data_IF_137980796260
#
_entry.id   IF_137980796260
#
_cell.length_a   1.000
_cell.length_b   1.000
_cell.length_c   1.000
_cell.angle_alpha   90.00
_cell.angle_beta   90.00
_cell.angle_gamma   90.00
#
_symmetry.space_group_name_H-M   'P 1'
#
loop_
_entity.id
_entity.type
_entity.pdbx_description
1 polymer ?
#
# COMPACT_ATOMS: atom_id res chain seq x y z
N UNK A 1 26.35 -24.83 -1.60
CA UNK A 1 24.94 -24.68 -2.07
C UNK A 1 24.98 -26.10 -2.37
N UNK A 2 23.40 -26.65 -1.84
CA UNK A 2 22.96 -28.27 -2.22
C UNK A 2 22.00 -28.15 -2.56
N UNK A 3 22.02 -28.90 -3.46
CA UNK A 3 20.89 -29.84 -4.66
C UNK A 3 19.15 -28.90 -4.49
N UNK A 4 19.11 -28.92 -2.78
CA UNK A 4 17.65 -28.09 -2.20
C UNK A 4 18.19 -26.81 -3.07
N UNK A 5 18.68 -25.95 -2.60
CA UNK A 5 19.38 -24.56 -3.37
C UNK A 5 18.45 -24.39 -4.82
N UNK A 6 18.10 -25.65 -5.63
CA UNK A 6 18.03 -25.22 -6.88
C UNK A 6 16.17 -26.03 -7.51
N UNK A 7 15.63 -26.36 -6.24
CA UNK A 7 14.25 -26.99 -6.66
C UNK A 7 13.62 -25.89 -6.99
N UNK A 8 12.46 -26.16 -7.57
CA UNK A 8 11.75 -25.21 -7.66
C UNK A 8 10.99 -24.63 -6.92
N UNK A 9 9.70 -23.11 -6.50
CA UNK A 9 8.61 -23.25 -5.93
C UNK A 9 7.83 -23.04 -6.85
N UNK A 10 6.56 -23.24 -6.25
CA UNK A 10 4.84 -22.76 -6.07
C UNK A 10 4.83 -21.63 -5.63
N UNK A 11 3.43 -21.12 -6.74
CA UNK A 11 2.30 -19.91 -5.92
C UNK A 11 1.57 -20.71 -5.94
N UNK A 12 0.79 -21.21 -5.09
CA UNK A 12 -0.51 -21.10 -4.44
C UNK A 12 -1.42 -20.39 -3.96
N UNK A 13 -2.71 -20.31 -5.14
CA UNK A 13 -3.77 -19.56 -4.60
C UNK A 13 -5.00 -20.56 -3.91
N UNK A 14 -4.95 -20.01 -2.61
CA UNK A 14 -5.79 -20.51 -1.68
C UNK A 14 -7.21 -19.94 -2.06
N UNK A 15 -7.98 -20.63 -1.75
CA UNK A 15 -9.23 -20.18 -1.51
C UNK A 15 -9.71 -19.41 -0.21
N UNK A 16 -9.16 -18.40 -0.39
CA UNK A 16 -8.75 -17.96 1.39
C UNK A 16 -9.24 -18.70 2.58
N UNK A 17 -9.83 -19.06 3.58
CA UNK A 17 -9.69 -19.83 4.46
C UNK A 17 -10.08 -20.91 4.31
N UNK A 18 -11.02 -21.70 2.83
CA UNK A 18 -12.10 -21.92 2.62
C UNK A 18 -11.46 -23.79 2.56
N UNK A 19 -10.38 -24.12 3.20
CA UNK A 19 -9.55 -25.10 3.39
C UNK A 19 -10.20 -26.27 4.41
N UNK A 20 -9.56 -27.76 4.11
CA UNK A 20 -9.90 -28.97 5.28
C UNK A 20 -8.06 -28.68 6.12
N UNK A 21 -7.40 -29.10 7.15
CA UNK A 21 -6.66 -29.32 7.44
C UNK A 21 -6.07 -30.46 6.71
N UNK A 22 -6.87 -31.72 5.91
CA UNK A 22 -5.91 -32.81 5.26
C UNK A 22 -5.91 -32.58 3.96
N UNK A 23 -6.58 -31.56 3.40
CA UNK A 23 -6.49 -30.84 1.90
C UNK A 23 -4.93 -30.15 2.01
N UNK A 24 -5.13 -28.88 3.09
CA UNK A 24 -3.59 -28.71 3.25
C UNK A 24 -2.50 -29.34 3.12
N UNK A 25 -2.32 -29.68 4.05
CA UNK A 25 -1.27 -31.50 4.68
C UNK A 25 -1.01 -32.32 3.44
N UNK A 26 -1.60 -32.83 2.91
CA UNK A 26 -2.34 -33.51 1.45
C UNK A 26 -1.16 -32.80 -0.02
N UNK A 27 -1.63 -31.59 -0.16
CA UNK A 27 -1.18 -30.81 -1.23
C UNK A 27 -0.14 -30.67 -1.17
N UNK A 28 0.76 -30.09 -0.09
CA UNK A 28 1.99 -29.49 0.27
C UNK A 28 2.83 -30.73 0.53
N UNK A 29 2.43 -32.27 0.51
CA UNK A 29 3.25 -33.55 0.56
C UNK A 29 3.27 -33.84 -0.86
N UNK A 30 2.22 -33.80 -1.66
CA UNK A 30 2.51 -33.78 -3.04
C UNK A 30 3.26 -32.89 -3.66
N UNK A 31 2.98 -31.76 -3.49
CA UNK A 31 4.59 -31.09 -4.06
C UNK A 31 5.84 -31.05 -3.61
N UNK A 32 5.81 -31.43 -2.08
CA UNK A 32 7.37 -32.19 -1.43
C UNK A 32 7.45 -33.73 -3.00
N UNK A 33 6.84 -34.33 -2.66
CA UNK A 33 7.21 -35.43 -3.43
C UNK A 33 7.49 -35.84 -5.03
N UNK A 34 6.50 -34.23 -5.80
CA UNK A 34 7.00 -33.83 -6.76
C UNK A 34 8.33 -33.10 -6.94
N UNK A 35 9.22 -32.75 -6.23
CA UNK A 35 10.23 -32.14 -6.42
C UNK A 35 10.30 -30.76 -5.78
N UNK A 36 8.81 -29.72 -5.47
CA UNK A 36 9.10 -28.43 -5.12
C UNK A 36 9.70 -28.72 -3.83
N UNK A 37 10.84 -27.34 -3.87
CA UNK A 37 11.36 -26.63 -2.61
C UNK A 37 10.99 -25.94 -1.82
N UNK A 38 9.85 -25.00 -2.47
CA UNK A 38 8.77 -24.06 -1.58
C UNK A 38 7.74 -23.89 -2.25
N UNK A 39 6.97 -23.07 -1.21
CA UNK A 39 5.55 -22.17 -1.62
C UNK A 39 5.22 -21.07 -1.30
N UNK A 40 4.75 -20.14 -2.10
CA UNK A 40 4.41 -18.71 -1.57
C UNK A 40 3.09 -19.20 -2.00
N UNK A 41 2.28 -18.78 -0.55
CA UNK A 41 0.60 -18.80 -0.24
C UNK A 41 -0.04 -17.69 -0.73
N UNK A 42 -1.67 -17.22 -1.17
CA UNK A 42 -2.46 -16.00 -1.11
C UNK A 42 -3.42 -15.98 -0.91
N UNK A 43 -4.07 -15.09 -0.41
CA UNK A 43 -5.70 -15.30 -0.58
C UNK A 43 -6.37 -14.92 -2.15
N UNK A 44 -6.85 -15.66 -2.46
CA UNK A 44 -7.84 -15.70 -3.84
C UNK A 44 -9.05 -15.39 -3.61
N UNK A 45 -9.88 -14.88 -4.37
CA UNK A 45 -10.99 -14.31 -4.08
C UNK A 45 -11.96 -15.25 -4.64
N UNK A 46 -12.63 -16.13 -4.07
CA UNK A 46 -13.92 -16.58 -4.64
C UNK A 46 -14.89 -16.18 -4.77
N UNK A 47 -15.80 -16.05 -5.58
CA UNK A 47 -17.19 -15.14 -5.13
C UNK A 47 -18.73 -15.40 -4.97
N UNK A 48 -18.49 -16.85 -4.17
CA UNK A 48 -19.68 -17.94 -3.52
C UNK A 48 -18.67 -17.93 -2.14
N UNK A 49 -17.96 -17.33 -1.31
CA UNK A 49 -17.32 -17.49 -0.24
C UNK A 49 -17.68 -16.45 1.00
N UNK A 50 -17.57 -16.77 2.71
CA UNK A 50 -18.00 -15.34 3.30
C UNK A 50 -16.71 -15.38 3.22
N UNK A 51 -16.35 -14.36 2.85
CA UNK A 51 -15.00 -13.39 3.06
C UNK A 51 -14.27 -13.15 4.81
N UNK A 52 -15.81 -12.69 5.55
CA UNK A 52 -15.90 -12.42 7.08
C UNK A 52 -15.20 -13.84 8.00
N UNK A 53 -14.98 -14.14 7.18
CA UNK A 53 -14.87 -15.97 7.98
C UNK A 53 -13.69 -16.75 7.64
N UNK A 54 -13.31 -16.33 6.10
CA UNK A 54 -12.46 -17.64 5.36
C UNK A 54 -11.18 -16.16 4.45
N UNK A 55 -11.58 -15.14 4.77
CA UNK A 55 -10.86 -14.43 4.41
C UNK A 55 -9.45 -13.81 4.65
N UNK A 56 -8.68 -13.57 4.24
CA UNK A 56 -7.32 -12.46 4.97
C UNK A 56 -7.52 -12.13 6.60
N UNK A 57 -6.80 -12.37 7.30
CA UNK A 57 -7.03 -11.75 8.89
C UNK A 57 -8.35 -12.94 9.50
N UNK A 58 -9.13 -13.43 8.62
CA UNK A 58 -10.27 -14.18 9.73
C UNK A 58 -9.05 -15.59 10.56
N UNK A 59 -10.23 -15.84 11.39
CA UNK A 59 -9.48 -17.17 12.32
C UNK A 59 -8.99 -18.49 10.86
N UNK A 60 -10.19 -18.56 10.22
CA UNK A 60 -10.03 -19.37 9.12
C UNK A 60 -8.48 -19.48 8.24
N UNK A 61 -8.58 -18.17 7.74
CA UNK A 61 -6.83 -17.77 6.87
C UNK A 61 -5.56 -17.85 7.91
N UNK A 62 -6.13 -17.62 9.56
CA UNK A 62 -4.76 -17.82 10.31
C UNK A 62 -4.64 -19.10 10.73
N UNK A 63 -5.56 -20.16 11.00
CA UNK A 63 -5.35 -21.58 11.11
C UNK A 63 -4.81 -22.33 9.74
N UNK A 64 -5.25 -21.93 8.34
CA UNK A 64 -4.84 -22.50 7.44
C UNK A 64 -3.47 -22.31 7.08
N UNK A 65 -2.93 -20.20 7.25
CA UNK A 65 -1.88 -20.47 7.01
C UNK A 65 -0.48 -20.91 7.88
N UNK A 66 -0.92 -21.26 9.12
CA UNK A 66 -0.38 -21.95 10.20
C UNK A 66 0.28 -23.17 10.00
N UNK A 67 -1.25 -24.05 9.46
CA UNK A 67 -1.04 -25.61 8.93
C UNK A 67 0.46 -25.69 7.75
N UNK A 68 0.02 -24.53 6.76
CA UNK A 68 0.87 -23.98 5.41
C UNK A 68 2.33 -23.82 6.19
N UNK A 69 2.57 -22.97 7.25
CA UNK A 69 4.27 -23.47 7.30
C UNK A 69 4.27 -24.09 8.46
N UNK A 70 4.22 -24.80 9.01
CA UNK A 70 4.35 -26.02 9.89
C UNK A 70 4.66 -27.11 8.89
N UNK A 71 3.71 -27.54 7.75
CA UNK A 71 3.47 -28.30 7.19
C UNK A 71 5.69 -28.28 6.16
N UNK A 72 5.32 -27.49 5.46
CA UNK A 72 6.47 -26.69 4.72
C UNK A 72 7.89 -27.09 5.56
N UNK A 73 8.17 -26.34 6.70
CA UNK A 73 9.41 -26.30 7.91
C UNK A 73 9.36 -28.00 8.10
N UNK A 74 8.53 -28.46 8.84
CA UNK A 74 8.51 -30.01 8.70
C UNK A 74 9.42 -31.01 7.67
N UNK A 75 9.11 -30.31 6.44
CA UNK A 75 10.03 -30.94 5.07
C UNK A 75 10.72 -30.32 4.55
N UNK A 76 11.42 -29.19 5.10
CA UNK A 76 12.50 -28.75 4.69
C UNK A 76 12.37 -27.98 3.59
N UNK A 77 11.19 -27.53 3.03
CA UNK A 77 10.89 -26.34 2.10
C UNK A 77 10.40 -24.99 2.87
N UNK A 78 10.61 -24.39 1.87
CA UNK A 78 10.93 -23.08 2.34
C UNK A 78 9.24 -22.58 2.10
N UNK A 79 8.69 -21.44 2.53
CA UNK A 79 7.29 -20.82 2.66
C UNK A 79 7.17 -19.27 2.37
N UNK A 80 6.70 -18.28 1.99
CA UNK A 80 6.50 -16.90 1.64
C UNK A 80 5.12 -16.93 1.78
N UNK A 81 4.60 -15.56 1.80
CA UNK A 81 3.25 -15.27 1.57
C UNK A 81 3.37 -13.61 0.93
N UNK A 82 2.19 -13.17 0.74
CA UNK A 82 2.04 -11.94 -0.04
C UNK A 82 2.68 -10.88 1.08
N UNK A 83 2.79 -10.06 0.91
CA UNK A 83 2.24 -8.47 1.71
C UNK A 83 0.91 -7.77 2.06
N UNK A 84 0.37 -8.62 1.90
CA UNK A 84 -0.98 -8.41 2.47
C UNK A 84 -1.99 -9.20 1.52
N UNK A 85 -3.63 -8.90 1.50
CA UNK A 85 -4.66 -9.89 1.37
C UNK A 85 -4.22 -10.57 -0.56
N UNK A 86 -3.64 -9.95 -1.37
CA UNK A 86 -3.18 -10.32 -2.66
C UNK A 86 -1.82 -10.16 -3.36
N UNK A 87 -1.74 -10.01 -4.53
CA UNK A 87 -0.29 -10.27 -5.12
C UNK A 87 -0.71 -8.57 -5.70
N UNK A 88 -1.17 -7.67 -5.52
CA UNK A 88 -0.83 -5.89 -6.44
C UNK A 88 -0.44 -5.43 -5.61
N UNK A 89 -0.86 -5.43 -4.20
CA UNK A 89 -0.22 -4.45 -3.44
C UNK A 89 0.34 -5.06 -1.88
N UNK A 90 1.10 -4.40 -1.16
CA UNK A 90 0.83 -4.45 0.60
C UNK A 90 0.33 -3.92 1.02
N UNK A 91 -0.66 -4.38 2.11
CA UNK A 91 -2.05 -3.36 2.45
C UNK A 91 -2.30 -3.97 4.12
N UNK A 92 -2.56 -3.57 4.71
CA UNK A 92 -3.10 -3.97 6.17
C UNK A 92 -4.26 -3.21 6.57
N UNK A 93 -5.18 -4.21 7.21
CA UNK A 93 -6.47 -3.85 7.59
C UNK A 93 -6.65 -2.99 9.23
N UNK A 94 -4.97 -2.47 9.85
CA UNK A 94 -5.24 -1.67 11.01
C UNK A 94 -4.38 -0.37 10.65
N UNK A 95 -4.67 -0.17 9.55
CA UNK A 95 -4.15 1.23 9.23
C UNK A 95 -5.80 1.84 8.69
N UNK A 96 -6.22 3.58 8.59
CA UNK A 96 -7.15 3.97 7.27
C UNK A 96 -6.19 5.02 6.71
N UNK A 97 -7.66 5.50 5.52
CA UNK A 97 -6.95 6.03 4.68
C UNK A 97 -6.69 7.59 4.51
N UNK A 98 -6.65 7.93 5.87
CA UNK A 98 -6.33 9.42 6.51
C UNK A 98 -4.72 9.60 7.35
N UNK A 99 -4.70 8.03 7.53
CA UNK A 99 -2.92 8.06 7.99
C UNK A 99 -2.11 8.28 7.07
N UNK A 100 -0.96 8.74 7.17
CA UNK A 100 0.35 9.04 6.80
C UNK A 100 0.65 7.39 6.14
N UNK A 101 0.62 6.18 7.33
CA UNK A 101 0.76 4.83 6.47
C UNK A 101 0.19 4.36 5.53
N UNK A 102 -1.10 5.43 5.11
CA UNK A 102 -1.47 4.66 4.22
C UNK A 102 -0.97 5.20 2.67
N UNK A 103 -1.39 4.79 1.65
CA UNK A 103 -0.73 4.85 0.62
C UNK A 103 -1.32 6.93 0.10
N UNK A 104 -0.31 7.48 -0.13
CA UNK A 104 -1.08 8.82 -0.09
C UNK A 104 -0.41 9.65 -2.13
N UNK A 105 -1.37 10.39 -2.16
CA UNK A 105 -1.71 11.19 -3.42
C UNK A 105 -1.47 12.53 -3.65
N UNK A 106 -0.75 13.01 -4.29
CA UNK A 106 -0.67 14.41 -4.36
C UNK A 106 -1.21 14.96 -5.37
N UNK A 107 -2.84 15.88 -4.88
CA UNK A 107 -3.29 16.44 -5.98
C UNK A 107 -3.29 18.08 -6.10
N UNK A 108 -4.01 19.03 -7.18
CA UNK A 108 -3.47 20.89 -7.57
C UNK A 108 -5.28 21.19 -7.84
N UNK A 109 -5.16 22.40 -7.21
CA UNK A 109 -6.35 22.89 -8.02
C UNK A 109 -5.06 24.33 -7.86
N UNK A 110 -6.25 25.11 -8.75
CA UNK A 110 -5.38 25.97 -9.46
C UNK A 110 -6.33 27.32 -9.32
N UNK A 111 -5.96 28.38 -9.54
CA UNK A 111 -6.65 30.13 -9.81
C UNK A 111 -5.95 30.75 -10.49
N UNK A 112 -6.66 31.40 -11.88
CA UNK A 112 -5.65 32.63 -12.93
C UNK A 112 -6.13 33.71 -11.64
N UNK A 113 -5.05 34.50 -11.35
CA UNK A 113 -5.09 35.98 -11.41
C UNK A 113 -4.60 36.71 -12.56
N UNK A 114 -6.01 37.18 -12.99
CA UNK A 114 -5.83 38.71 -13.83
C UNK A 114 -4.72 39.58 -13.67
N UNK A 115 -4.18 40.37 -14.66
CA UNK A 115 -3.03 41.32 -14.47
C UNK A 115 -3.35 42.75 -13.05
N UNK A 116 -2.15 42.70 -12.41
CA UNK A 116 -2.70 43.56 -11.17
C UNK A 116 -3.31 43.31 -10.31
N UNK A 117 -4.17 41.81 -10.00
CA UNK A 117 -4.75 41.52 -9.40
C UNK A 117 -4.32 40.87 -7.75
N UNK A 118 -5.14 41.24 -6.60
CA UNK A 118 -4.58 40.60 -5.76
C UNK A 118 -5.77 39.39 -5.17
N UNK A 119 -5.29 38.38 -4.65
CA UNK A 119 -5.96 36.98 -3.98
C UNK A 119 -6.08 37.08 -2.22
N UNK A 120 -6.91 37.13 -1.84
CA UNK A 120 -7.13 37.11 -0.18
C UNK A 120 -7.79 36.13 -0.16
N UNK A 121 -7.87 35.30 1.33
CA UNK A 121 -8.71 34.23 1.91
C UNK A 121 -8.32 33.19 1.84
N UNK A 122 -9.26 32.37 2.38
CA UNK A 122 -8.68 30.86 2.01
C UNK A 122 -8.51 30.24 0.30
N UNK A 123 -7.61 29.35 0.29
CA UNK A 123 -7.65 28.40 -0.22
C UNK A 123 -8.15 27.30 -0.75
N UNK A 124 -8.44 27.35 -2.58
CA UNK A 124 -9.30 26.02 -3.03
C UNK A 124 -8.86 24.85 -2.04
N UNK A 125 -9.79 23.73 -1.69
CA UNK A 125 -9.11 22.36 -1.23
C UNK A 125 -9.54 22.01 -2.59
N UNK A 126 -9.18 20.34 -2.30
CA UNK A 126 -9.10 18.94 -3.39
C UNK A 126 -10.78 18.66 -2.95
N UNK A 127 -11.68 18.57 -3.90
CA UNK A 127 -13.00 18.07 -3.23
C UNK A 127 -13.03 16.46 -3.56
N UNK A 128 -13.01 15.78 -1.92
CA UNK A 128 -12.35 14.66 -1.85
C UNK A 128 -13.73 13.74 -2.59
N UNK A 129 -15.35 14.46 -2.62
CA UNK A 129 -16.25 13.59 -2.51
C UNK A 129 -16.55 13.62 -4.24
N UNK A 130 -15.36 14.03 -4.81
CA UNK A 130 -15.91 13.91 -6.31
C UNK A 130 -16.05 12.77 -7.13
N UNK A 131 -16.58 12.62 -8.24
CA UNK A 131 -16.59 10.93 -8.92
C UNK A 131 -14.95 10.66 -8.78
N UNK A 132 -15.11 9.90 -9.33
CA UNK A 132 -13.64 9.21 -9.69
C UNK A 132 -13.67 8.84 -11.33
N UNK A 133 -13.04 8.47 -11.94
CA UNK A 133 -12.71 7.74 -13.18
C UNK A 133 -13.03 6.41 -13.25
N UNK A 134 -13.65 5.52 -14.14
CA UNK A 134 -13.92 4.74 -13.91
C UNK A 134 -12.42 3.72 -14.33
N UNK A 135 -12.02 2.77 -14.06
CA UNK A 135 -10.75 1.87 -13.92
C UNK A 135 -11.36 0.26 -13.85
N UNK A 136 -10.31 -0.43 -14.77
CA UNK A 136 -10.35 -1.54 -15.13
C UNK A 136 -9.65 -2.28 -14.32
N UNK A 137 -8.87 -1.88 -13.40
CA UNK A 137 -7.90 -2.14 -12.02
C UNK A 137 -8.80 -2.79 -11.25
N UNK A 138 -9.23 -3.79 -10.07
CA UNK A 138 -9.48 -4.44 -9.25
C UNK A 138 -9.19 -3.42 -7.70
N UNK A 139 -10.09 -2.92 -7.15
CA UNK A 139 -9.73 -2.84 -5.69
C UNK A 139 -11.00 -1.89 -5.87
N UNK A 140 -10.98 -1.34 -4.67
CA UNK A 140 -12.15 -0.03 -4.21
C UNK A 140 -11.47 1.27 -3.66
N UNK A 141 -11.78 2.43 -3.62
CA UNK A 141 -11.86 3.40 -3.28
C UNK A 141 -12.60 3.83 -1.91
N UNK A 142 -11.82 3.48 -0.95
CA UNK A 142 -12.03 4.03 0.53
C UNK A 142 -12.14 5.26 0.80
N UNK A 143 -13.72 5.53 2.01
CA UNK A 143 -13.87 7.44 2.31
C UNK A 143 -12.39 7.54 2.87
N UNK A 144 -12.05 9.20 2.10
CA UNK A 144 -10.97 9.91 2.47
C UNK A 144 -12.00 10.86 3.59
N UNK A 145 -11.24 11.51 4.50
CA UNK A 145 -11.82 12.75 5.08
C UNK A 145 -10.59 13.91 5.13
N UNK A 146 -9.36 13.89 5.10
CA UNK A 146 -8.56 14.20 5.26
C UNK A 146 -7.20 15.12 4.24
N UNK A 147 -7.24 15.91 4.27
CA UNK A 147 -6.18 16.51 3.34
C UNK A 147 -5.20 17.21 4.08
N UNK A 148 -4.09 17.76 3.57
CA UNK A 148 -3.33 18.64 4.29
C UNK A 148 -2.35 19.66 3.20
N UNK A 149 -2.06 20.93 3.44
CA UNK A 149 -1.41 21.52 2.20
C UNK A 149 0.15 21.18 2.30
N UNK A 150 0.70 21.14 1.15
CA UNK A 150 1.97 20.61 0.68
C UNK A 150 2.51 21.71 0.12
N UNK A 151 2.35 22.48 -0.51
CA UNK A 151 2.91 23.63 -1.27
C UNK A 151 1.78 24.93 -2.07
N UNK A 152 2.21 26.07 -2.00
CA UNK A 152 1.86 27.02 -2.62
C UNK A 152 2.67 27.63 -3.74
N UNK A 153 2.45 27.67 -5.15
CA UNK A 153 3.30 28.48 -5.80
C UNK A 153 2.77 28.74 -7.07
N UNK A 154 3.38 29.86 -7.20
CA UNK A 154 2.66 31.34 -8.62
C UNK A 154 3.93 31.16 -9.62
N UNK A 155 3.01 30.99 -10.65
CA UNK A 155 3.93 31.33 -11.71
C UNK A 155 2.82 32.16 -13.08
N UNK A 156 3.49 33.12 -13.96
CA UNK A 156 3.44 33.55 -14.77
C UNK A 156 2.77 33.06 -15.73
N UNK A 157 1.62 33.46 -16.53
CA UNK A 157 1.55 32.68 -17.81
C UNK A 157 2.33 33.33 -18.96
N UNK A 158 2.81 32.64 -19.88
CA UNK A 158 3.72 33.45 -20.82
C UNK A 158 2.46 32.70 -21.95
N UNK A 159 1.32 32.57 -22.16
CA UNK A 159 0.29 32.40 -23.41
C UNK A 159 -0.07 31.10 -23.87
N UNK A 160 -0.77 30.87 -24.58
CA UNK A 160 -1.61 29.47 -24.80
C UNK A 160 -1.49 28.11 -23.68
N UNK A 161 -1.95 28.62 -22.40
CA UNK A 161 -1.61 27.58 -21.26
C UNK A 161 -0.29 27.15 -20.42
N UNK A 162 0.90 27.79 -21.11
CA UNK A 162 2.70 27.49 -21.15
C UNK A 162 2.72 28.57 -20.23
N UNK A 163 3.52 28.55 -19.18
CA UNK A 163 4.20 29.06 -17.85
C UNK A 163 5.14 29.40 -17.99
N UNK A 164 5.89 30.57 -17.15
CA UNK A 164 7.34 31.23 -17.39
C UNK A 164 8.13 30.24 -16.07
N UNK A 165 8.73 29.00 -15.99
CA UNK A 165 10.04 28.71 -15.09
C UNK A 165 10.47 29.22 -14.55
N UNK A 166 11.16 30.63 -15.23
CA UNK A 166 11.86 31.80 -14.59
C UNK A 166 11.32 32.18 -13.62
N UNK A 167 9.50 32.45 -13.66
CA UNK A 167 9.05 33.39 -12.83
C UNK A 167 8.12 32.69 -11.53
N UNK A 168 8.59 31.22 -11.52
CA UNK A 168 7.62 30.60 -10.45
C UNK A 168 8.29 31.25 -9.23
N UNK A 169 7.03 31.14 -7.94
CA UNK A 169 7.29 32.24 -6.84
C UNK A 169 7.05 30.81 -5.78
N UNK A 170 7.94 30.53 -5.09
CA UNK A 170 7.16 29.52 -3.99
C UNK A 170 6.78 30.54 -2.67
N UNK A 171 5.28 30.29 -2.50
CA UNK A 171 4.38 31.29 -1.68
C UNK A 171 4.14 30.59 -0.23
N UNK A 172 4.38 29.16 0.00
CA UNK A 172 4.23 28.37 0.75
C UNK A 172 4.38 28.81 2.48
N UNK A 173 5.43 29.77 2.64
CA UNK A 173 5.62 30.05 3.68
C UNK A 173 5.08 31.40 3.77
N UNK A 174 4.08 31.97 3.10
CA UNK A 174 3.31 33.19 3.01
C UNK A 174 1.65 32.31 3.41
N UNK A 175 1.45 31.31 3.38
CA UNK A 175 0.13 30.89 4.27
C UNK A 175 0.06 30.33 5.48
N UNK A 176 -1.20 31.12 5.96
CA UNK A 176 -1.69 31.31 7.17
C UNK A 176 -2.82 30.29 7.32
N UNK A 177 -2.94 29.41 8.21
CA UNK A 177 -4.26 28.82 8.30
C UNK A 177 -4.99 28.05 6.90
N UNK A 178 -4.42 28.28 6.31
CA UNK A 178 -4.96 27.66 4.60
C UNK A 178 -5.30 28.48 3.71
N UNK A 179 -5.15 29.72 4.36
CA UNK A 179 -5.32 30.89 3.54
C UNK A 179 -4.07 31.66 3.11
N UNK A 180 -4.31 32.61 2.13
CA UNK A 180 -3.00 33.37 1.22
C UNK A 180 -3.25 35.20 1.03
N UNK A 181 -2.99 35.82 1.64
CA UNK A 181 -2.75 37.10 0.92
C UNK A 181 -1.81 37.66 -0.34
N UNK A 182 -2.16 37.78 -1.08
CA UNK A 182 -0.93 37.99 -2.27
C UNK A 182 -1.19 38.77 -3.25
N UNK A 183 -0.25 39.22 -3.93
CA UNK A 183 -0.16 40.37 -5.21
C UNK A 183 1.07 40.17 -6.12
N UNK A 184 0.53 39.43 -7.42
CA UNK A 184 1.05 39.45 -8.22
C UNK A 184 2.74 40.74 -8.25
N UNK A 185 3.33 40.54 -8.70
CA UNK A 185 4.72 41.11 -8.83
C UNK A 185 4.72 42.34 -10.06
N UNK A 186 3.95 41.51 -10.97
CA UNK A 186 3.60 41.75 -12.28
C UNK A 186 2.52 42.63 -12.27
N UNK A 187 2.03 43.41 -13.59
CA UNK A 187 0.81 43.25 -14.44
C UNK A 187 0.59 42.16 -15.49
N UNK A 188 0.85 41.26 -15.27
CA UNK A 188 0.57 40.13 -15.93
C UNK A 188 -0.40 38.80 -15.62
N UNK A 189 -0.80 37.88 -16.09
CA UNK A 189 -1.36 36.86 -15.78
C UNK A 189 -0.65 35.94 -14.74
N UNK A 190 -1.03 35.53 -13.85
CA UNK A 190 -0.41 34.49 -13.35
C UNK A 190 -1.28 33.38 -12.91
N UNK A 191 -0.92 32.04 -12.88
CA UNK A 191 -1.41 31.15 -12.41
C UNK A 191 -1.15 30.91 -10.77
N UNK A 192 -2.15 30.43 -10.13
CA UNK A 192 -1.65 30.08 -8.78
C UNK A 192 -1.87 28.75 -8.20
N UNK A 193 -0.94 27.69 -7.78
CA UNK A 193 -1.29 26.23 -7.82
C UNK A 193 -1.45 26.13 -5.93
N UNK A 194 -2.26 25.26 -5.49
CA UNK A 194 -2.39 25.10 -4.04
C UNK A 194 -2.20 23.78 -4.59
N UNK A 195 -1.14 22.78 -3.78
CA UNK A 195 -0.93 21.39 -3.51
C UNK A 195 -1.39 20.48 -2.45
N UNK A 196 -2.14 19.87 -2.35
CA UNK A 196 -2.55 18.82 -1.08
C UNK A 196 -2.48 17.42 -1.18
N UNK A 197 -2.38 17.16 -0.10
CA UNK A 197 -2.02 15.68 -0.03
C UNK A 197 -2.72 14.83 0.90
N UNK A 198 -3.29 14.02 -0.26
CA UNK A 198 -4.74 13.19 0.96
C UNK A 198 -4.27 11.00 0.67
N UNK A 199 -4.83 10.66 1.33
CA UNK A 199 -4.77 9.50 0.73
C UNK A 199 -5.60 8.93 -0.25
N UNK A 200 -4.79 8.15 -0.56
CA UNK A 200 -5.36 7.44 -2.19
C UNK A 200 -7.18 6.76 -1.82
N UNK A 201 -7.24 6.53 -0.76
CA UNK A 201 -7.90 5.43 -0.50
C UNK A 201 -8.02 3.59 -1.19
N UNK A 202 -7.34 3.71 -1.83
CA UNK A 202 -7.02 2.85 -2.24
C UNK A 202 -6.81 1.34 -1.53
N UNK A 203 -8.07 0.25 -1.60
CA UNK A 203 -8.39 -0.97 -0.88
C UNK A 203 -8.12 -2.13 -1.29
N UNK A 204 -7.62 -3.27 -0.94
CA UNK A 204 -7.51 -4.78 -1.30
C UNK A 204 -8.42 -5.60 -0.96
N UNK A 205 -8.60 -6.51 -1.57
CA UNK A 205 -9.51 -8.07 -1.00
C UNK A 205 -8.51 -8.69 -1.74
N UNK A 206 -9.07 -10.70 -1.38
CA UNK A 206 -10.21 -10.78 -0.53
C UNK A 206 -9.52 -10.57 0.79
N UNK A 207 -10.27 -9.91 1.99
CA UNK A 207 -10.45 -9.88 3.08
C UNK A 207 -11.42 -9.88 4.48
N UNK A 208 -11.57 -10.30 5.37
CA UNK A 208 -12.64 -10.49 6.66
C UNK A 208 -12.50 -8.40 6.78
N UNK A 209 -11.78 -8.07 6.61
CA UNK A 209 -11.94 -6.16 6.96
C UNK A 209 -11.23 -5.57 5.83
N UNK A 210 -11.70 -4.20 5.75
CA UNK A 210 -11.44 -3.87 4.89
C UNK A 210 -9.55 -3.60 4.75
N UNK A 211 -8.79 -3.66 4.00
CA UNK A 211 -7.51 -3.49 4.03
C UNK A 211 -7.02 -1.94 2.75
N UNK A 212 -6.17 -1.30 3.68
CA UNK A 212 -5.77 -0.03 2.97
C UNK A 212 -4.20 -0.19 2.34
N UNK A 213 -4.17 -0.05 1.07
CA UNK A 213 -2.65 0.00 0.42
C UNK A 213 -1.75 0.49 1.18
N UNK A 214 -0.63 0.27 1.65
CA UNK A 214 0.16 1.13 2.20
C UNK A 214 1.61 2.26 1.96
N UNK A 215 2.23 2.88 2.27
CA UNK A 215 2.05 4.16 2.05
C UNK A 215 3.98 3.61 1.82
N UNK A 216 4.35 3.28 0.53
CA UNK A 216 5.71 2.83 0.00
C UNK A 216 7.05 4.03 0.05
N UNK A 217 6.38 5.51 0.28
CA UNK A 217 7.57 6.38 -0.29
C UNK A 217 7.99 6.58 1.64
N UNK A 218 7.33 6.52 2.21
CA UNK A 218 7.29 7.19 3.74
C UNK A 218 7.57 5.95 5.13
N UNK A 219 8.72 5.82 6.21
CA UNK A 219 8.78 5.07 6.72
C UNK A 219 7.58 4.74 7.88
N UNK A 220 6.46 5.63 7.61
CA UNK A 220 5.04 5.21 8.42
C UNK A 220 4.50 4.09 7.45
N UNK A 221 4.75 4.01 6.53
CA UNK A 221 4.13 2.60 5.56
C UNK A 221 4.56 1.21 6.21
N UNK A 222 5.70 1.29 5.98
CA UNK A 222 6.93 0.40 6.39
C UNK A 222 7.10 0.04 7.44
N UNK A 223 7.06 1.02 8.58
CA UNK A 223 6.84 0.78 9.57
C UNK A 223 5.48 -0.18 10.47
N UNK A 224 4.14 0.22 9.39
CA UNK A 224 2.62 0.08 9.79
C UNK A 224 3.00 -1.86 9.34
N UNK A 225 3.58 -2.22 8.19
CA UNK A 225 3.65 -3.27 7.83
C UNK A 225 4.65 -4.12 8.87
N UNK A 226 5.79 -3.80 9.43
CA UNK A 226 6.66 -4.17 10.50
C UNK A 226 5.94 -4.38 11.25
N UNK A 227 5.55 -3.20 12.27
CA UNK A 227 4.44 -3.87 13.45
C UNK A 227 3.78 -4.72 13.09
N UNK A 228 2.72 -4.69 12.16
CA UNK A 228 1.72 -5.90 11.71
C UNK A 228 1.97 -7.26 11.78
N UNK A 229 2.92 -7.24 10.95
CA UNK A 229 3.51 -8.54 10.76
C UNK A 229 4.23 -9.08 12.28
N UNK A 230 5.10 -7.82 13.13
CA UNK A 230 5.33 -8.48 14.59
C UNK A 230 4.43 -9.04 15.51
N UNK A 231 3.42 -8.04 15.42
CA UNK A 231 2.23 -8.29 16.74
C UNK A 231 1.01 -9.20 16.37
N UNK A 232 0.78 -9.38 14.81
CA UNK A 232 -0.34 -10.59 14.32
C UNK A 232 0.20 -10.95 13.69
N UNK A 233 0.64 -11.06 12.99
CA UNK A 233 1.07 -12.42 12.17
C UNK A 233 2.21 -13.72 12.73
N UNK A 234 3.17 -12.94 13.25
CA UNK A 234 4.35 -13.47 13.80
C UNK A 234 3.92 -13.78 14.96
N UNK A 235 3.42 -14.76 15.10
CA UNK A 235 2.63 -15.22 16.39
C UNK A 235 3.82 -15.97 17.40
N UNK A 236 4.00 -16.13 18.84
CA UNK A 236 4.93 -16.92 19.25
C UNK A 236 5.28 -18.41 18.66
N UNK A 237 3.70 -19.28 18.46
CA UNK A 237 4.26 -20.57 17.70
C UNK A 237 4.37 -20.41 16.07
N UNK A 238 4.45 -19.60 15.36
CA UNK A 238 4.67 -18.66 14.46
C UNK A 238 6.40 -18.92 14.03
N UNK A 239 7.17 -17.85 15.27
CA UNK A 239 8.28 -17.53 15.03
C UNK A 239 9.14 -19.08 15.95
N UNK A 240 8.26 -19.72 16.40
CA UNK A 240 8.89 -21.23 16.86
C UNK A 240 9.12 -22.39 15.89
N UNK A 241 8.10 -22.10 14.68
CA UNK A 241 8.36 -22.93 13.61
C UNK A 241 9.52 -22.11 12.54
N UNK A 242 9.54 -20.79 12.53
CA UNK A 242 10.24 -20.11 11.40
C UNK A 242 11.78 -20.75 12.22
N UNK A 243 11.89 -20.46 13.47
CA UNK A 243 13.32 -20.91 14.23
C UNK A 243 14.04 -22.01 13.85
N UNK A 244 12.49 -23.04 13.88
CA UNK A 244 13.39 -24.61 13.45
C UNK A 244 13.79 -24.70 11.73
N UNK A 245 13.20 -23.38 11.34
CA UNK A 245 14.10 -23.69 9.66
C UNK A 245 15.76 -23.50 9.56
N UNK A 246 16.06 -24.42 9.22
CA UNK A 246 17.94 -24.37 9.11
C UNK A 246 18.26 -23.13 8.79
N UNK A 247 18.82 -22.71 9.37
CA UNK A 247 19.71 -21.10 9.18
C UNK A 247 20.31 -21.29 7.89
N UNK A 248 19.54 -20.60 6.80
CA UNK A 248 20.56 -20.19 5.48
C UNK A 248 21.54 -19.45 6.04
N UNK A 249 22.68 -20.49 6.07
CA UNK A 249 24.24 -19.42 6.01
C UNK A 249 24.82 -18.73 4.80
N UNK A 250 23.72 -17.76 4.60
CA UNK A 250 24.30 -16.70 3.36
C UNK A 250 23.75 -15.02 4.27
N UNK A 251 24.73 -14.37 5.39
CA UNK A 251 24.28 -13.56 5.48
C UNK A 251 24.75 -12.66 3.82
N UNK A 252 24.07 -11.84 3.55
CA UNK A 252 24.14 -10.94 2.27
C UNK A 252 24.91 -10.27 3.06
N UNK A 253 26.87 -10.07 2.17
CA UNK A 253 27.33 -8.62 2.24
C UNK A 253 26.42 -7.65 1.98
N UNK A 254 26.32 -6.36 2.62
CA UNK A 254 25.96 -5.08 2.20
C UNK A 254 26.80 -4.81 1.54
N UNK A 255 26.48 -4.09 -0.06
CA UNK A 255 27.13 -3.48 -0.88
C UNK A 255 28.04 -2.48 -0.47
N UNK A 256 28.99 -2.00 -0.91
CA UNK A 256 30.03 -1.43 -0.30
C UNK A 256 28.87 0.13 -0.90
N UNK A 257 29.26 0.75 0.65
CA UNK A 257 28.86 2.46 0.42
C UNK A 257 29.84 3.36 -0.76
#
# INVERSE_FOLDING_TARGET
>A
MTLDDFRPELRWWLAEGLHSDATLRREIEDAHRLGFGGMEFLAMDEGAIDHARSGWGSEEWVHDSQIVVEETTRRGMSVSFTSGTNWSNANLPTIDPDQRAAAQELDVVHETLAAGRSRTGPLARIDLAAPIAETTLPGHRGTITRQHLVAVVAARVAGDGLLDAASVVDLTARVEGEALDWTAPDEREWRLFAYWMHGTGQTASPSASVNYTVNYLDCDGVDAVIAYWDDVLLTPALRAEVARWPEVTSTPTPPPI
#
